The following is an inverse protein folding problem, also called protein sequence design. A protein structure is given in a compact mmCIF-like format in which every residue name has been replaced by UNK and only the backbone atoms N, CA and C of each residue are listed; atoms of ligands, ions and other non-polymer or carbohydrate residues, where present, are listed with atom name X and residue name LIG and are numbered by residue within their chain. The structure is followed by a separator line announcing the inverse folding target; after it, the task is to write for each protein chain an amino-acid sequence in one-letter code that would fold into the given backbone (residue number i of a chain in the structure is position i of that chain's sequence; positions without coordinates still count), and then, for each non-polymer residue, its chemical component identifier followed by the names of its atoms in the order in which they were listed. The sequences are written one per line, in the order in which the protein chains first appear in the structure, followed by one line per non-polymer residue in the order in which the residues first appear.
data_IF_081972890811
#
_entry.id   IF_081972890811
#
_cell.length_a   1.000
_cell.length_b   1.000
_cell.length_c   1.000
_cell.angle_alpha   90.00
_cell.angle_beta   90.00
_cell.angle_gamma   90.00
#
_symmetry.space_group_name_H-M   'P 1'
#
loop_
_entity.id
_entity.type
_entity.pdbx_description
1 polymer ?
#
# COMPACT_ATOMS: atom_id res chain seq x y z
N UNK A 1 -8.38 3.01 -9.11
CA UNK A 1 -8.69 1.90 -8.65
C UNK A 1 -10.04 0.93 -8.19
N UNK A 2 -10.40 -0.01 -8.88
CA UNK A 2 -11.76 -0.08 -7.77
C UNK A 2 -11.71 -1.00 -6.56
N UNK A 3 -12.33 -1.38 -5.91
CA UNK A 3 -13.05 -2.13 -4.42
C UNK A 3 -13.13 -1.14 -3.42
N UNK A 4 -12.94 -1.29 -2.61
CA UNK A 4 -13.58 -0.81 -0.79
C UNK A 4 -12.30 0.39 -0.22
N UNK A 5 -10.88 0.11 -0.99
CA UNK A 5 -9.74 1.30 -1.02
C UNK A 5 -10.34 2.79 -1.00
N UNK A 6 -10.72 3.06 -2.12
CA UNK A 6 -10.61 4.45 -2.45
C UNK A 6 -11.95 5.04 -1.50
N UNK A 7 -12.69 4.04 -1.44
CA UNK A 7 -14.00 4.75 -0.06
C UNK A 7 -13.57 4.76 1.47
N UNK A 8 -12.28 3.65 1.73
CA UNK A 8 -11.89 3.82 2.56
C UNK A 8 -10.59 5.02 2.95
N UNK A 9 -10.44 5.06 1.84
CA UNK A 9 -9.27 6.52 1.76
C UNK A 9 -10.69 7.97 2.09
N UNK A 10 -11.43 7.86 1.08
CA UNK A 10 -12.36 9.20 1.26
C UNK A 10 -12.90 9.65 2.34
N UNK A 11 -13.51 8.53 3.65
CA UNK A 11 -13.75 8.36 4.54
C UNK A 11 -13.12 8.74 6.21
N UNK A 12 -11.68 8.94 5.56
CA UNK A 12 -10.35 9.71 6.17
C UNK A 12 -10.46 11.06 6.30
N UNK A 13 -10.96 11.52 5.73
CA UNK A 13 -11.10 13.20 5.24
C UNK A 13 -10.27 13.34 3.94
N UNK A 14 -9.71 12.46 3.38
CA UNK A 14 -8.31 13.34 2.37
C UNK A 14 -9.09 12.78 1.38
N UNK A 15 -8.74 13.34 0.46
CA UNK A 15 -9.14 13.32 -1.51
C UNK A 15 -8.25 12.60 -1.94
N UNK A 16 -6.78 12.53 -1.65
CA UNK A 16 -5.97 11.97 -1.93
C UNK A 16 -4.39 12.11 -1.06
N UNK A 17 -3.63 11.01 -1.34
CA UNK A 17 -2.06 11.18 -0.52
C UNK A 17 -1.38 11.33 -1.39
N UNK A 18 -0.08 12.50 -1.20
CA UNK A 18 1.34 12.87 -2.29
C UNK A 18 1.69 12.09 -1.64
N UNK A 19 3.05 11.08 -2.07
CA UNK A 19 4.17 10.28 -1.44
C UNK A 19 5.54 11.10 -2.14
N UNK A 20 6.14 11.71 -1.57
CA UNK A 20 7.69 11.84 -2.61
C UNK A 20 8.78 11.36 -1.56
N UNK A 21 9.86 11.27 -2.22
CA UNK A 21 11.21 10.91 -1.93
C UNK A 21 10.94 9.70 -1.92
N UNK A 22 12.22 9.03 -0.68
CA UNK A 22 12.10 7.46 -0.85
C UNK A 22 12.80 7.41 0.85
N UNK A 23 12.48 6.67 1.30
CA UNK A 23 12.54 6.00 2.61
C UNK A 23 14.04 5.17 2.40
N UNK A 24 14.80 4.88 3.80
CA UNK A 24 16.08 3.88 3.79
C UNK A 24 15.23 2.67 3.88
N UNK A 25 14.64 2.77 4.72
CA UNK A 25 13.93 1.02 5.05
C UNK A 25 12.63 0.81 4.66
N UNK A 26 12.06 -0.11 4.32
CA UNK A 26 10.20 -0.26 4.01
C UNK A 26 9.29 -0.01 5.18
N UNK A 27 8.63 0.85 4.92
CA UNK A 27 7.71 1.43 5.88
C UNK A 27 5.95 1.42 4.95
N UNK A 28 5.22 1.16 5.98
CA UNK A 28 3.84 1.25 5.82
C UNK A 28 3.06 2.39 5.94
N UNK A 29 2.15 2.54 5.34
CA UNK A 29 1.47 4.11 6.14
C UNK A 29 0.01 3.80 6.76
N UNK A 30 -0.25 4.14 7.69
CA UNK A 30 -1.61 3.77 7.97
C UNK A 30 -2.27 5.23 8.14
N UNK A 31 -3.21 5.24 7.55
CA UNK A 31 -3.97 6.79 7.23
C UNK A 31 -5.39 6.74 7.80
N UNK A 32 -5.66 7.64 8.72
CA UNK A 32 -6.11 7.79 9.51
C UNK A 32 -6.78 9.53 9.29
N UNK A 33 -8.29 9.55 10.25
CA UNK A 33 -8.90 10.98 9.95
C UNK A 33 -8.37 12.23 10.76
N UNK A 34 -7.08 11.09 12.06
CA UNK A 34 -6.07 11.98 12.46
C UNK A 34 -4.65 12.23 11.89
N UNK A 35 -4.46 11.57 10.50
CA UNK A 35 -3.58 12.04 10.08
C UNK A 35 -2.37 10.33 9.34
N UNK A 36 -1.18 10.80 9.29
CA UNK A 36 -0.53 9.69 8.60
C UNK A 36 0.52 9.38 9.47
N UNK A 37 0.25 8.02 10.04
CA UNK A 37 1.47 7.17 10.70
C UNK A 37 2.68 6.57 10.04
N UNK A 38 3.86 6.31 10.29
CA UNK A 38 4.48 5.19 9.52
C UNK A 38 5.15 4.39 10.36
N UNK A 39 5.21 3.33 9.30
CA UNK A 39 5.70 2.62 10.64
C UNK A 39 6.49 1.41 10.07
N UNK A 40 7.70 0.48 10.46
CA UNK A 40 8.10 -0.61 9.38
C UNK A 40 7.06 -1.13 8.72
N UNK A 41 7.91 -1.84 7.51
CA UNK A 41 7.35 -2.99 7.06
C UNK A 41 8.48 -3.95 6.76
N UNK A 42 9.37 -4.19 7.04
CA UNK A 42 10.23 -5.16 7.15
C UNK A 42 10.00 -6.37 7.07
N UNK A 43 9.00 -6.94 7.89
CA UNK A 43 8.06 -8.39 8.67
C UNK A 43 7.66 -8.33 7.20
N UNK A 44 6.69 -7.75 6.53
CA UNK A 44 5.85 -7.29 5.09
C UNK A 44 6.67 -7.73 4.04
N UNK A 45 7.96 -6.82 4.00
CA UNK A 45 8.77 -7.23 2.52
C UNK A 45 9.26 -8.30 2.36
N UNK A 46 8.51 -8.93 0.95
CA UNK A 46 8.92 -10.09 0.34
C UNK A 46 7.64 -10.65 0.34
N UNK A 47 6.64 -10.40 1.02
CA UNK A 47 5.67 -11.18 1.02
C UNK A 47 4.93 -10.80 -0.44
N UNK A 48 3.43 -12.25 -0.35
CA UNK A 48 2.45 -12.13 -1.72
C UNK A 48 2.15 -11.01 -0.86
N UNK A 49 1.13 -10.01 -2.06
CA UNK A 49 0.08 -9.41 -1.58
C UNK A 49 -1.18 -9.45 -0.95
N UNK A 50 -1.62 -11.16 -0.92
CA UNK A 50 -2.47 -11.26 0.11
C UNK A 50 -1.45 -11.71 1.40
N UNK A 51 -0.64 -11.95 1.26
CA UNK A 51 -0.51 -12.44 3.00
C UNK A 51 0.17 -10.52 3.37
N UNK A 52 0.96 -10.05 2.70
CA UNK A 52 0.67 -8.67 3.28
C UNK A 52 -0.11 -7.79 3.58
N UNK A 53 -1.43 -7.58 2.90
CA UNK A 53 -2.58 -7.19 3.55
C UNK A 53 -3.32 -7.87 4.17
N UNK A 54 -3.32 -9.21 4.53
CA UNK A 54 -3.51 -9.73 5.95
C UNK A 54 -2.50 -9.73 7.04
N UNK A 55 -1.22 -9.37 6.84
CA UNK A 55 -0.16 -9.04 7.84
C UNK A 55 -0.39 -7.48 8.54
N UNK A 56 -0.88 -6.57 7.57
CA UNK A 56 -0.87 -5.01 7.79
C UNK A 56 -2.46 -5.15 8.27
N UNK A 57 -3.19 -5.83 7.96
CA UNK A 57 -4.75 -5.89 8.59
C UNK A 57 -4.84 -6.61 10.30
N UNK A 58 -3.74 -7.38 10.52
CA UNK A 58 -3.58 -7.62 11.68
C UNK A 58 -2.83 -6.76 12.34
N UNK A 59 -2.04 -5.87 12.59
CA UNK A 59 -1.46 -4.84 13.12
C UNK A 59 -2.60 -3.42 12.92
N UNK A 60 -3.51 -3.27 11.61
CA UNK A 60 -3.72 -2.20 11.73
C UNK A 60 -5.41 -2.23 12.42
N UNK A 61 -5.58 -2.88 11.67
CA UNK A 61 -7.45 -3.72 12.41
C UNK A 61 -7.54 -4.38 11.40
N UNK A 62 -9.04 -5.17 12.14
CA UNK A 62 -9.91 -5.83 10.45
C UNK A 62 -10.53 -4.58 9.70
N UNK A 63 -10.94 -4.00 10.19
CA UNK A 63 -12.21 -3.03 9.27
C UNK A 63 -11.38 -1.78 8.39
N UNK A 64 -9.67 -2.13 8.23
CA UNK A 64 -8.48 -1.09 7.48
C UNK A 64 -8.48 -2.09 6.14
N UNK A 65 -8.83 -1.01 4.92
CA UNK A 65 -8.49 -1.28 3.83
C UNK A 65 -6.53 -1.23 3.29
N UNK A 66 -6.35 -2.06 2.51
CA UNK A 66 -4.56 -2.03 2.43
C UNK A 66 -4.91 -2.13 0.75
N UNK A 67 -3.92 -1.21 0.25
CA UNK A 67 -3.18 -0.93 -0.93
C UNK A 67 -2.14 -1.44 -0.49
N UNK A 68 -1.53 -2.44 -1.58
CA UNK A 68 0.25 -2.80 -1.44
C UNK A 68 0.63 -3.51 -2.48
N UNK A 69 1.91 -3.42 -2.46
CA UNK A 69 2.92 -4.03 -3.87
C UNK A 69 3.29 -5.70 -3.31
N UNK A 70 3.73 -6.10 -4.22
CA UNK A 70 4.80 -7.91 -3.91
C UNK A 70 5.49 -7.37 -4.47
N UNK A 71 6.21 -8.70 -4.46
CA UNK A 71 8.05 -8.90 -5.12
C UNK A 71 8.15 -8.11 -6.06
N UNK A 72 7.39 -8.32 -6.99
CA UNK A 72 7.43 -7.26 -8.72
C UNK A 72 8.06 -6.04 -8.12
N UNK A 73 6.83 -5.24 -7.28
CA UNK A 73 6.51 -4.21 -6.88
C UNK A 73 8.29 -3.15 -5.93
N UNK A 74 8.75 -4.11 -5.67
CA UNK A 74 9.79 -4.13 -4.44
C UNK A 74 11.14 -4.29 -5.44
N UNK A 75 10.68 -4.85 -6.63
CA UNK A 75 11.95 -5.50 -7.28
C UNK A 75 12.18 -4.26 -7.99
N UNK A 76 10.99 -3.27 -8.46
CA UNK A 76 11.17 -2.45 -9.38
C UNK A 76 11.11 -2.77 -11.18
N UNK A 77 9.84 -4.04 -10.98
CA UNK A 77 9.21 -4.65 -12.26
C UNK A 77 8.23 -3.65 -13.00
N UNK A 78 8.79 -2.87 -13.94
CA UNK A 78 7.66 -2.21 -14.75
C UNK A 78 6.27 -2.36 -14.96
N UNK A 79 6.25 -3.83 -14.67
CA UNK A 79 4.65 -4.16 -15.03
C UNK A 79 3.84 -4.36 -13.74
N UNK A 80 4.57 -4.09 -12.90
CA UNK A 80 4.00 -4.34 -11.33
C UNK A 80 3.43 -3.63 -11.09
N UNK A 81 2.04 -3.73 -10.01
CA UNK A 81 0.72 -3.45 -9.61
C UNK A 81 0.69 -2.97 -8.52
N UNK A 82 0.19 -2.04 -8.09
CA UNK A 82 -0.89 -1.86 -6.42
C UNK A 82 -1.80 -2.85 -6.61
N UNK A 83 -2.21 -3.50 -5.73
CA UNK A 83 -3.46 -4.50 -5.21
C UNK A 83 -3.64 -4.09 -3.86
N UNK A 84 -5.21 -4.13 -4.11
CA UNK A 84 -6.43 -4.05 -3.11
C UNK A 84 -7.61 -4.69 -3.19
N UNK A 85 -7.36 -6.18 -2.01
CA UNK A 85 -8.21 -6.93 -1.84
C UNK A 85 -8.25 -7.92 -3.42
N UNK A 86 -9.25 -8.22 -4.40
CA UNK A 86 -9.03 -8.53 -5.89
C UNK A 86 -9.23 -7.89 -6.86
N UNK A 87 -8.47 -6.43 -6.54
CA UNK A 87 -8.38 -5.47 -7.41
C UNK A 87 -6.87 -5.16 -7.72
N UNK A 88 -6.56 -4.52 -9.14
CA UNK A 88 -5.59 -3.74 -9.21
C UNK A 88 -5.73 -2.08 -9.85
N UNK A 89 -4.60 -1.71 -9.40
CA UNK A 89 -3.55 -0.62 -10.13
C UNK A 89 -2.31 -0.80 -10.71
N UNK A 90 -2.30 -1.16 -12.38
CA UNK A 90 -1.32 -1.99 -12.89
C UNK A 90 -0.89 -0.91 -14.12
N UNK A 91 -1.86 0.08 -14.52
CA UNK A 91 -1.20 0.64 -16.00
C UNK A 91 -0.19 1.87 -15.62
N UNK A 92 0.59 1.68 -16.20
CA UNK A 92 2.19 2.62 -15.80
C UNK A 92 2.73 2.06 -14.93
N UNK A 93 2.66 0.89 -14.04
CA UNK A 93 4.12 0.58 -13.45
C UNK A 93 4.23 1.27 -12.14
N UNK A 94 2.82 1.53 -11.97
CA UNK A 94 2.75 1.85 -10.51
C UNK A 94 3.38 1.50 -9.08
N UNK A 95 3.34 -0.26 -9.39
CA UNK A 95 3.85 -0.60 -8.30
C UNK A 95 5.07 -0.72 -8.16
N UNK A 96 5.88 -0.81 -9.39
CA UNK A 96 7.51 -0.38 -8.91
C UNK A 96 7.85 1.43 -8.81
N UNK A 97 6.87 2.13 -8.64
CA UNK A 97 7.25 3.62 -8.27
C UNK A 97 6.83 3.44 -6.83
N UNK A 98 5.28 3.34 -6.25
CA UNK A 98 5.56 2.19 -4.80
C UNK A 98 6.25 1.77 -3.99
N UNK A 99 7.23 0.73 -4.75
CA UNK A 99 8.19 0.35 -4.62
C UNK A 99 9.98 1.01 -4.31
N UNK A 100 9.38 1.96 -5.11
CA UNK A 100 11.20 2.76 -4.87
C UNK A 100 10.73 4.05 -3.88
N UNK A 101 9.50 4.25 -3.28
CA UNK A 101 9.56 5.05 -1.90
C UNK A 101 9.69 4.53 -0.94
#
# INVERSE_FOLDING_TARGET
MGGSFPNALKRTGFDGVVISGASRQPVWLHITPDGVAFHSAQDEWGLKTSEAEEAIKKKAGDKCRVACIGPAGEKGVLYAAVVSETRTASRGGIGAVMGSK
#
